data_IF_177014729509
#
_entry.id   IF_177014729509
#
_cell.length_a   1.000
_cell.length_b   1.000
_cell.length_c   1.000
_cell.angle_alpha   90.00
_cell.angle_beta   90.00
_cell.angle_gamma   90.00
#
_symmetry.space_group_name_H-M   'P 1'
#
loop_
_entity.id
_entity.type
_entity.pdbx_description
1 polymer ?
#
# COMPACT_ATOMS: atom_id res chain seq x y z
N UNK A 1 2.79 1.12 -21.89
CA UNK A 1 1.94 1.52 -21.44
C UNK A 1 0.56 2.74 -22.30
N UNK A 2 -0.63 2.30 -21.76
CA UNK A 2 -1.59 2.72 -23.43
C UNK A 2 -1.58 3.93 -22.69
N UNK A 3 -1.53 4.47 -21.51
CA UNK A 3 -1.94 5.96 -21.19
C UNK A 3 -1.30 6.55 -19.92
N UNK A 4 0.23 7.17 -20.40
CA UNK A 4 0.98 7.32 -19.67
C UNK A 4 1.02 8.58 -18.97
N UNK A 5 0.47 9.77 -18.96
CA UNK A 5 -0.41 10.60 -18.48
C UNK A 5 -1.31 10.05 -17.07
N UNK A 6 -1.99 9.09 -16.95
CA UNK A 6 -2.75 8.59 -15.86
C UNK A 6 -1.74 7.60 -14.83
N UNK A 7 -1.40 8.83 -14.12
CA UNK A 7 -1.12 7.98 -12.49
C UNK A 7 -1.73 7.07 -12.48
N UNK A 8 -1.22 5.64 -11.84
CA UNK A 8 -1.68 4.51 -11.10
C UNK A 8 -0.93 3.92 -10.22
N UNK A 9 -1.65 4.01 -8.92
CA UNK A 9 -1.32 3.09 -7.79
C UNK A 9 -1.66 1.48 -7.82
N UNK A 10 -0.58 0.61 -7.25
CA UNK A 10 -1.10 -0.64 -7.46
C UNK A 10 -1.02 -0.70 -5.35
N UNK A 11 -2.52 -1.74 -5.20
CA UNK A 11 -2.63 -1.80 -4.19
C UNK A 11 -1.61 -2.93 -3.39
N UNK A 12 -1.20 -3.06 -2.06
CA UNK A 12 -0.40 -3.65 -1.65
C UNK A 12 -1.03 -4.46 0.14
N UNK A 13 -1.31 -5.51 0.71
CA UNK A 13 -1.18 -5.79 2.26
C UNK A 13 -0.22 -6.94 2.46
N UNK A 14 -0.34 -7.43 3.76
CA UNK A 14 -0.28 -8.15 4.33
C UNK A 14 -1.07 -9.38 4.67
N UNK A 15 -2.15 -9.91 3.77
CA UNK A 15 -2.90 -10.64 3.65
C UNK A 15 -3.22 -11.82 4.60
N UNK A 16 -4.16 -11.98 4.76
CA UNK A 16 -4.63 -13.18 6.06
C UNK A 16 -4.10 -14.66 5.95
N UNK A 17 -4.37 -15.16 6.87
CA UNK A 17 -3.62 -16.13 6.31
C UNK A 17 -4.76 -17.47 5.68
N UNK A 18 -5.86 -16.88 5.06
CA UNK A 18 -6.44 -17.53 4.97
C UNK A 18 -6.57 -17.45 2.99
N UNK A 19 -5.80 -16.57 2.60
CA UNK A 19 -5.13 -16.13 1.02
C UNK A 19 -3.53 -17.90 1.16
N UNK A 20 -3.56 -17.96 -0.18
CA UNK A 20 -2.43 -18.87 -0.42
C UNK A 20 -1.51 -18.26 -0.27
N UNK A 21 -0.36 -18.52 0.04
CA UNK A 21 1.29 -18.47 0.77
C UNK A 21 1.58 -17.90 -0.27
N UNK A 22 1.38 -18.30 -1.70
CA UNK A 22 2.32 -17.45 -2.68
C UNK A 22 1.36 -15.91 -3.07
N UNK A 23 0.34 -16.42 -3.12
CA UNK A 23 -0.65 -14.60 -2.85
C UNK A 23 -0.41 -13.10 -2.36
N UNK A 24 0.08 -14.09 -0.96
CA UNK A 24 0.53 -13.40 -0.01
C UNK A 24 1.85 -12.94 0.22
N UNK A 25 2.69 -13.45 -0.57
CA UNK A 25 3.66 -13.56 -0.59
C UNK A 25 4.29 -12.30 -1.92
N UNK A 26 3.54 -12.80 -3.04
CA UNK A 26 3.77 -11.71 -4.29
C UNK A 26 2.91 -10.39 -3.78
N UNK A 27 1.55 -10.53 -2.81
CA UNK A 27 1.14 -8.77 -3.21
C UNK A 27 2.26 -8.47 -1.88
N UNK A 28 3.03 -8.72 -0.70
CA UNK A 28 3.01 -8.36 0.40
C UNK A 28 4.50 -7.83 -0.19
N UNK A 29 5.12 -8.16 -0.96
CA UNK A 29 6.64 -8.57 -1.58
C UNK A 29 6.54 -7.36 -2.58
N UNK A 30 5.46 -7.09 -3.53
CA UNK A 30 5.22 -6.18 -4.88
C UNK A 30 6.09 -6.93 -5.55
N UNK A 31 6.12 -8.36 -5.80
CA UNK A 31 6.81 -8.73 -6.55
C UNK A 31 7.12 -8.84 -8.09
N UNK A 32 5.73 -8.53 -8.58
CA UNK A 32 4.78 -8.21 -9.93
C UNK A 32 5.08 -7.08 -10.58
N UNK A 33 5.66 -5.70 -9.26
CA UNK A 33 5.58 -4.44 -9.63
C UNK A 33 6.34 -4.24 -11.50
N UNK A 34 7.52 -5.34 -11.44
CA UNK A 34 8.10 -4.56 -12.74
C UNK A 34 7.45 -5.05 -14.09
N UNK A 35 6.11 -5.75 -13.87
CA UNK A 35 5.69 -5.89 -14.81
C UNK A 35 4.36 -4.98 -14.96
N UNK A 36 3.44 -4.65 -13.50
CA UNK A 36 2.75 -3.73 -13.64
C UNK A 36 3.36 -2.12 -13.77
N UNK A 37 4.17 -1.87 -13.55
CA UNK A 37 4.61 -0.96 -13.66
C UNK A 37 4.13 0.54 -13.02
N UNK A 38 3.97 0.38 -11.59
CA UNK A 38 3.23 1.28 -11.13
C UNK A 38 3.70 2.53 -10.21
N UNK A 39 2.89 3.63 -10.59
CA UNK A 39 3.72 5.52 -10.21
C UNK A 39 3.98 5.29 -8.41
N UNK A 40 2.86 4.56 -7.97
CA UNK A 40 3.25 4.47 -6.59
C UNK A 40 2.47 3.12 -5.77
N UNK A 41 3.14 2.92 -4.43
CA UNK A 41 2.91 1.78 -3.95
C UNK A 41 1.67 2.18 -2.63
N UNK A 42 0.17 1.66 -2.44
CA UNK A 42 -0.60 2.23 -1.67
C UNK A 42 -0.47 0.80 -0.76
N UNK A 43 -0.34 0.82 0.15
CA UNK A 43 -0.25 -0.42 1.35
C UNK A 43 -1.05 -0.34 2.34
N UNK A 44 -1.51 -1.63 2.94
CA UNK A 44 -2.35 -1.31 4.33
C UNK A 44 -1.80 -1.19 5.67
N UNK A 45 -2.28 -0.38 6.44
CA UNK A 45 -1.33 1.02 7.29
C UNK A 45 -0.87 -0.58 8.31
N UNK A 46 -1.45 -1.54 8.27
CA UNK A 46 -1.14 -2.41 9.66
C UNK A 46 0.18 -2.92 9.21
N UNK A 47 0.36 -3.55 7.60
CA UNK A 47 1.45 -3.99 6.79
C UNK A 47 2.57 -2.72 6.54
N UNK A 48 2.38 -1.44 6.39
CA UNK A 48 3.35 -0.83 6.07
C UNK A 48 5.11 -0.82 6.27
N UNK A 49 4.88 -0.94 7.10
CA UNK A 49 6.79 -1.05 8.11
C UNK A 49 6.91 -2.45 7.34
N UNK A 50 6.24 -3.54 7.51
CA UNK A 50 7.03 -4.55 6.89
C UNK A 50 7.13 -4.79 5.38
N UNK A 51 6.30 -3.85 4.40
CA UNK A 51 6.08 -3.68 3.20
C UNK A 51 6.97 -2.72 2.59
N UNK A 52 7.04 -1.53 3.02
CA UNK A 52 7.87 -0.70 3.46
C UNK A 52 9.42 -1.05 1.89
N UNK A 53 10.30 -1.69 2.84
CA UNK A 53 11.18 -1.83 2.09
C UNK A 53 11.36 -2.92 0.47
N UNK A 54 9.66 -2.91 -0.17
CA UNK A 54 9.74 -3.79 -1.19
C UNK A 54 9.03 -3.04 -1.71
N UNK A 55 8.93 -1.25 -1.93
CA UNK A 55 8.13 -0.31 -2.55
C UNK A 55 9.19 0.21 -3.72
N UNK A 56 10.86 -0.36 -3.38
CA UNK A 56 12.27 -0.16 -4.66
C UNK A 56 11.86 1.29 -5.00
N UNK A 57 12.05 2.23 -4.19
CA UNK A 57 12.06 3.33 -5.03
C UNK A 57 10.85 4.56 -4.80
N UNK A 58 9.25 3.52 -5.08
CA UNK A 58 8.15 4.32 -5.46
C UNK A 58 8.09 4.70 -4.65
N UNK A 59 7.06 5.84 -4.57
CA UNK A 59 6.52 6.34 -3.56
C UNK A 59 5.28 5.81 -2.54
N UNK A 60 5.32 6.05 -1.79
CA UNK A 60 4.57 5.32 -0.79
C UNK A 60 3.20 5.65 -0.13
N UNK A 61 1.67 5.60 -0.55
CA UNK A 61 0.58 5.86 0.32
C UNK A 61 0.36 4.50 1.37
N UNK A 62 -0.37 4.79 2.40
CA UNK A 62 -1.31 4.03 2.80
C UNK A 62 -3.04 3.83 2.96
N UNK A 63 -3.62 2.99 3.07
CA UNK A 63 -5.27 2.41 3.04
C UNK A 63 -5.10 1.25 4.05
N UNK A 64 -6.44 1.33 4.14
CA UNK A 64 -7.70 2.47 4.46
C UNK A 64 -7.00 2.81 6.02
N UNK A 65 -7.28 3.64 6.43
CA UNK A 65 -7.28 4.40 7.49
C UNK A 65 -8.22 4.38 8.29
N UNK A 66 -8.87 4.23 9.24
CA UNK A 66 -10.54 3.68 9.67
C UNK A 66 -10.36 4.06 11.46
N UNK A 67 -9.20 4.40 11.83
CA UNK A 67 -9.50 4.64 13.32
C UNK A 67 -8.51 6.50 13.75
N UNK A 68 -8.94 6.88 14.62
CA UNK A 68 -7.94 8.44 15.17
C UNK A 68 -6.15 7.52 14.91
N UNK A 69 -6.25 6.56 15.85
CA UNK A 69 -5.24 6.14 15.91
C UNK A 69 -4.36 5.60 14.60
N UNK A 70 -5.00 4.66 13.80
CA UNK A 70 -4.13 4.82 12.43
C UNK A 70 -3.85 6.04 11.70
N UNK A 71 -4.94 7.07 11.81
CA UNK A 71 -4.49 8.36 11.26
C UNK A 71 -3.11 9.08 11.72
N UNK A 72 -3.47 8.92 13.24
CA UNK A 72 -1.92 9.48 14.12
C UNK A 72 -0.80 8.89 13.76
N UNK A 73 -0.68 7.21 13.25
CA UNK A 73 -0.21 6.84 12.89
C UNK A 73 0.47 6.75 11.44
N UNK A 74 -0.05 7.03 10.57
CA UNK A 74 -0.06 7.80 9.41
C UNK A 74 0.90 8.92 9.08
N UNK A 75 0.48 9.97 9.81
CA UNK A 75 0.58 11.41 9.92
C UNK A 75 2.30 11.81 10.80
N UNK A 76 2.25 10.59 11.64
CA UNK A 76 3.60 10.68 12.22
C UNK A 76 5.03 10.01 11.51
N UNK A 77 4.08 9.02 10.46
CA UNK A 77 5.02 8.66 9.28
C UNK A 77 5.25 9.30 8.40
N UNK A 78 4.63 10.49 8.36
CA UNK A 78 4.70 11.58 7.29
C UNK A 78 3.92 11.10 5.82
N UNK A 79 3.61 10.04 5.90
CA UNK A 79 2.33 9.34 4.85
C UNK A 79 1.59 10.36 4.48
N UNK A 80 1.30 9.95 3.02
CA UNK A 80 -0.34 10.10 2.43
C UNK A 80 -1.55 8.61 2.82
N UNK A 81 -2.40 9.04 3.00
CA UNK A 81 -3.62 8.24 3.17
C UNK A 81 -5.17 8.05 2.62
N UNK A 82 -5.33 6.67 2.38
CA UNK A 82 -6.75 6.93 2.09
C UNK A 82 -7.82 6.16 3.33
N UNK A 83 -8.76 7.44 4.16
CA UNK A 83 -9.31 7.25 5.12
C UNK A 83 -10.89 6.74 4.53
N UNK A 84 -11.34 6.24 5.10
CA UNK A 84 -12.83 5.68 5.87
C UNK A 84 -13.34 6.26 6.91
N UNK A 85 -14.56 6.54 6.94
CA UNK A 85 -14.97 7.28 8.27
C UNK A 85 -14.15 7.59 9.57
N UNK A 86 -12.98 8.63 9.00
CA UNK A 86 -12.27 9.67 9.89
C UNK A 86 -12.27 10.37 9.93
N UNK A 87 -13.77 11.69 9.25
CA UNK A 87 -13.80 12.90 9.28
C UNK A 87 -15.12 12.79 9.26
N UNK A 88 -15.55 13.25 10.69
CA UNK A 88 -17.01 13.87 10.73
C UNK A 88 -16.97 15.36 11.05
#
# INVERSE_FOLDING_TARGET
KLAPEVIRGQLSDSLNKEKNFFVRTIVKKMSLNFLSKPDFCNVNIKGYEKSKKYAKGLPMLCWTVKTEEEKEKAEKLGINYVFENVFS
#
